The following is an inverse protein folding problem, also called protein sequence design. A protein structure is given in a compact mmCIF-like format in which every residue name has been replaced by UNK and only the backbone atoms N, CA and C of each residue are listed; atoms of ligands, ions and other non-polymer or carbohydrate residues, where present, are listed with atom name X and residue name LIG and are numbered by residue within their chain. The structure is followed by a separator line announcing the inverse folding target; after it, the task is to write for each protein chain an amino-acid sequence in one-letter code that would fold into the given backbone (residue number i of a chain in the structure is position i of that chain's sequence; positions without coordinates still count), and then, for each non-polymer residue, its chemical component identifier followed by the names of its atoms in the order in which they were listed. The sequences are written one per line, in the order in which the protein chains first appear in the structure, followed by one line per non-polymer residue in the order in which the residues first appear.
data_IF_106086959595
#
_entry.id   IF_106086959595
#
_cell.length_a   1.000
_cell.length_b   1.000
_cell.length_c   1.000
_cell.angle_alpha   90.00
_cell.angle_beta   90.00
_cell.angle_gamma   90.00
#
_symmetry.space_group_name_H-M   'P 1'
#
loop_
_entity.id
_entity.type
_entity.pdbx_description
1 polymer ?
#
# COMPACT_ATOMS: atom_id res chain seq x y z
N UNK A 1 -39.86 9.97 16.93
CA UNK A 1 -39.48 11.61 16.47
C UNK A 1 -38.77 10.92 15.01
N UNK A 2 -39.61 11.53 14.07
CA UNK A 2 -37.86 11.24 12.51
C UNK A 2 -37.40 12.44 12.07
N UNK A 3 -35.82 11.80 11.60
CA UNK A 3 -35.29 12.44 11.59
C UNK A 3 -34.63 12.22 9.54
N UNK A 4 -34.87 13.14 9.46
CA UNK A 4 -34.45 12.96 7.48
C UNK A 4 -32.82 13.84 7.24
N UNK A 5 -31.83 13.26 6.77
CA UNK A 5 -30.86 14.44 6.73
C UNK A 5 -30.65 14.52 5.03
N UNK A 6 -29.64 15.68 4.30
CA UNK A 6 -29.57 15.78 3.47
C UNK A 6 -29.20 16.70 2.95
N UNK A 7 -28.84 16.95 1.36
CA UNK A 7 -28.85 18.50 0.90
C UNK A 7 -29.48 18.59 -0.10
N UNK A 8 -29.40 19.78 -0.21
CA UNK A 8 -30.88 20.92 -1.51
C UNK A 8 -29.96 21.77 -2.32
N UNK A 9 -29.22 21.64 -3.21
CA UNK A 9 -28.54 23.02 -4.07
C UNK A 9 -29.07 23.97 -4.21
N UNK A 10 -29.02 25.34 -3.80
CA UNK A 10 -29.59 26.19 -3.93
C UNK A 10 -29.36 27.26 -5.15
N UNK A 11 -27.91 27.20 -5.83
CA UNK A 11 -27.22 27.38 -6.45
C UNK A 11 -26.08 26.84 -6.93
N UNK A 12 -25.80 26.74 -8.43
CA UNK A 12 -24.96 25.70 -9.15
C UNK A 12 -23.43 26.22 -8.74
N UNK A 13 -23.30 27.37 -8.81
CA UNK A 13 -22.21 27.85 -8.80
C UNK A 13 -20.84 27.23 -9.98
N UNK A 14 -19.85 26.38 -9.08
CA UNK A 14 -18.59 26.17 -9.68
C UNK A 14 -19.04 25.22 -9.78
N UNK A 15 -19.91 24.09 -9.28
CA UNK A 15 -20.51 22.33 -9.20
C UNK A 15 -20.97 22.53 -10.82
N UNK A 16 -21.50 23.32 -11.74
CA UNK A 16 -21.90 23.07 -13.29
C UNK A 16 -20.54 22.41 -13.77
N UNK A 17 -19.33 22.66 -13.86
CA UNK A 17 -17.97 23.02 -14.30
C UNK A 17 -16.72 22.05 -14.02
N UNK A 18 -17.40 21.48 -12.57
CA UNK A 18 -16.46 20.44 -11.22
C UNK A 18 -17.47 20.30 -10.27
N UNK A 19 -17.60 18.57 -10.44
CA UNK A 19 -17.49 17.77 -9.18
C UNK A 19 -16.69 17.09 -8.48
N UNK A 20 -16.51 17.59 -6.73
CA UNK A 20 -15.64 17.09 -6.21
C UNK A 20 -15.69 16.07 -6.10
N UNK A 21 -14.89 15.12 -6.24
CA UNK A 21 -14.86 13.72 -6.17
C UNK A 21 -14.62 13.03 -4.60
N UNK A 22 -15.82 12.75 -3.83
CA UNK A 22 -15.79 12.46 -2.38
C UNK A 22 -14.88 11.72 -1.95
N UNK A 23 -13.55 12.15 -0.94
CA UNK A 23 -13.28 10.97 -0.35
C UNK A 23 -13.43 9.71 0.76
N UNK A 24 -14.59 10.23 1.18
CA UNK A 24 -15.38 9.75 1.87
C UNK A 24 -16.53 8.86 1.63
N UNK A 25 -16.59 7.46 2.13
CA UNK A 25 -17.95 6.78 1.68
C UNK A 25 -18.82 6.83 3.01
N UNK A 26 -18.58 8.17 3.30
CA UNK A 26 -20.06 8.64 4.26
C UNK A 26 -21.35 8.95 3.37
N UNK A 27 -22.24 7.75 4.26
CA UNK A 27 -23.75 7.74 3.67
C UNK A 27 -23.88 8.93 3.29
N UNK A 28 -24.53 8.93 2.04
CA UNK A 28 -24.80 10.20 0.91
C UNK A 28 -26.36 10.15 1.78
N UNK A 29 -26.33 11.46 2.62
CA UNK A 29 -27.62 11.69 2.53
C UNK A 29 -28.33 12.27 1.32
N UNK A 30 -28.78 11.63 0.37
CA UNK A 30 -30.09 11.88 -0.94
C UNK A 30 -30.20 13.13 -1.28
N UNK A 31 -30.38 14.13 -1.84
CA UNK A 31 -31.13 15.40 -2.31
C UNK A 31 -32.28 15.51 -1.37
N UNK A 32 -32.43 15.98 -0.85
CA UNK A 32 -34.14 16.32 -0.38
C UNK A 32 -34.81 17.28 -0.91
N UNK A 33 -35.88 16.95 -1.14
CA UNK A 33 -37.26 17.85 -1.81
C UNK A 33 -37.41 19.20 -1.02
N UNK A 34 -37.70 19.90 -1.62
CA UNK A 34 -38.28 21.05 -0.89
C UNK A 34 -39.02 21.12 -0.35
N UNK A 35 -39.50 21.64 1.11
CA UNK A 35 -40.26 20.88 2.38
C UNK A 35 -40.18 22.88 3.17
N UNK A 36 -41.11 23.09 3.58
CA UNK A 36 -41.91 23.82 4.41
C UNK A 36 -42.00 23.70 5.61
N UNK A 37 -42.15 24.41 6.61
CA UNK A 37 -42.82 23.91 8.18
C UNK A 37 -44.01 24.15 7.95
N UNK A 38 -44.79 22.99 8.15
CA UNK A 38 -45.79 22.52 8.47
C UNK A 38 -46.55 22.08 6.89
N UNK A 39 -45.77 21.58 5.88
CA UNK A 39 -45.90 20.75 4.97
C UNK A 39 -46.20 19.28 5.97
N UNK A 40 -47.34 19.07 5.28
CA UNK A 40 -48.11 17.36 5.75
C UNK A 40 -47.67 16.45 4.67
N UNK A 41 -46.84 15.30 5.43
CA UNK A 41 -45.83 14.35 4.91
C UNK A 41 -47.11 12.72 4.97
N UNK A 42 -47.24 12.47 3.60
CA UNK A 42 -48.29 11.24 3.68
C UNK A 42 -47.25 10.11 3.72
N UNK A 43 -47.38 9.81 5.14
CA UNK A 43 -46.67 7.90 5.07
C UNK A 43 -46.54 6.57 4.42
N UNK A 44 -45.62 6.38 3.55
CA UNK A 44 -45.76 5.52 2.71
C UNK A 44 -45.91 3.77 3.43
N UNK A 45 -44.48 3.75 3.93
CA UNK A 45 -44.11 2.84 4.44
C UNK A 45 -43.04 2.90 6.13
N UNK A 46 -43.52 1.87 6.79
CA UNK A 46 -42.40 2.13 7.68
C UNK A 46 -41.70 0.42 7.91
N UNK A 47 -40.03 0.64 7.69
CA UNK A 47 -39.32 -0.77 7.43
C UNK A 47 -38.58 -0.38 9.37
N UNK A 48 -39.30 -1.24 9.81
CA UNK A 48 -37.81 -1.51 10.94
C UNK A 48 -36.79 -2.24 10.37
N UNK A 49 -35.43 -1.69 10.01
CA UNK A 49 -34.36 -1.87 10.38
C UNK A 49 -33.35 -1.78 11.56
N UNK A 50 -32.60 -2.92 11.44
CA UNK A 50 -31.65 -2.89 13.13
C UNK A 50 -30.34 -2.76 12.12
N UNK A 51 -29.84 -1.43 12.74
CA UNK A 51 -28.50 -1.21 12.57
C UNK A 51 -27.52 -1.34 14.10
N UNK A 52 -26.24 -1.22 13.36
CA UNK A 52 -25.49 -1.80 14.20
C UNK A 52 -24.18 -0.18 14.03
N UNK A 53 -23.69 -0.23 14.90
CA UNK A 53 -22.33 0.92 14.71
C UNK A 53 -21.34 0.49 14.49
N UNK A 54 -21.05 1.06 12.95
CA UNK A 54 -19.63 0.31 12.50
C UNK A 54 -18.10 1.31 13.52
N UNK A 55 -17.27 0.53 12.96
CA UNK A 55 -15.74 1.47 14.05
C UNK A 55 -15.32 2.42 13.02
N UNK A 56 -14.33 3.50 13.20
CA UNK A 56 -14.22 4.28 12.70
C UNK A 56 -13.35 3.69 11.10
N UNK A 57 -13.44 4.42 9.73
CA UNK A 57 -12.79 4.02 8.69
C UNK A 57 -11.64 4.00 8.83
N UNK A 58 -10.86 3.09 8.26
CA UNK A 58 -9.53 2.92 7.82
C UNK A 58 -8.83 4.39 7.12
N UNK A 59 -7.78 4.56 6.81
CA UNK A 59 -7.15 6.30 6.67
C UNK A 59 -7.03 5.30 5.36
N UNK A 60 -7.44 6.30 4.45
CA UNK A 60 -6.93 6.60 2.78
C UNK A 60 -5.59 7.35 3.14
N UNK A 61 -4.70 7.85 1.54
CA UNK A 61 -3.92 8.31 1.46
C UNK A 61 -4.30 9.79 1.92
N UNK A 62 -5.23 10.27 1.16
CA UNK A 62 -5.75 11.63 1.33
C UNK A 62 -5.96 11.89 3.04
N UNK A 63 -7.05 11.19 3.43
CA UNK A 63 -7.05 10.89 4.74
C UNK A 63 -6.43 11.18 5.64
N UNK A 64 -5.21 10.02 5.69
CA UNK A 64 -3.91 10.60 6.16
C UNK A 64 -3.65 11.67 6.64
N UNK A 65 -3.26 12.37 5.39
CA UNK A 65 -2.33 13.80 4.91
C UNK A 65 -3.10 14.78 5.49
N UNK A 66 -4.38 14.70 5.88
CA UNK A 66 -5.30 15.62 6.49
C UNK A 66 -5.23 15.65 8.11
N UNK A 67 -4.94 14.10 8.73
CA UNK A 67 -4.61 13.63 10.02
C UNK A 67 -3.06 14.68 10.52
N UNK A 68 -2.64 14.03 9.42
CA UNK A 68 -1.29 14.63 9.63
C UNK A 68 -1.24 16.01 9.70
N UNK A 69 -1.29 17.10 8.71
CA UNK A 69 -1.85 18.64 8.90
C UNK A 69 -2.24 18.60 9.92
N UNK A 70 -4.32 18.34 10.31
CA UNK A 70 -4.88 18.40 11.45
C UNK A 70 -3.75 18.85 12.47
N UNK A 71 -2.92 18.06 12.92
CA UNK A 71 -2.27 17.76 14.10
C UNK A 71 -0.80 17.92 13.80
N UNK A 72 -0.36 18.87 13.05
CA UNK A 72 0.71 19.66 13.01
C UNK A 72 2.46 19.13 12.62
N UNK A 73 1.44 17.58 11.70
CA UNK A 73 2.99 16.63 11.95
C UNK A 73 3.33 16.57 10.37
N UNK A 74 4.63 17.01 10.10
CA UNK A 74 4.74 17.01 8.61
C UNK A 74 4.62 18.67 7.84
N UNK A 75 5.38 18.54 6.90
CA UNK A 75 4.58 19.95 5.89
C UNK A 75 4.54 19.01 4.41
N UNK A 76 4.23 20.06 3.74
CA UNK A 76 3.99 19.83 2.58
C UNK A 76 4.94 18.73 1.57
N UNK A 77 5.61 19.37 1.33
CA UNK A 77 7.16 18.51 1.02
C UNK A 77 7.28 17.23 1.57
N UNK A 78 6.91 16.66 2.80
CA UNK A 78 7.37 15.45 3.29
C UNK A 78 6.37 14.58 3.51
N UNK A 79 4.71 14.77 3.22
CA UNK A 79 3.46 14.10 3.21
C UNK A 79 3.93 12.75 2.44
N UNK A 80 4.06 13.09 1.14
CA UNK A 80 4.09 11.82 0.42
C UNK A 80 5.71 10.96 0.22
N UNK A 81 6.86 11.27 1.31
CA UNK A 81 7.50 11.15 1.43
C UNK A 81 7.36 9.62 2.65
N UNK A 82 6.93 10.22 3.76
CA UNK A 82 6.04 9.96 4.56
C UNK A 82 5.16 8.31 4.26
N UNK A 83 4.29 8.52 3.64
CA UNK A 83 3.75 7.27 3.15
C UNK A 83 4.74 6.52 2.49
N UNK A 84 5.19 7.30 1.43
CA UNK A 84 6.12 6.34 0.65
C UNK A 84 7.41 5.15 1.02
N UNK A 85 7.56 5.96 2.37
CA UNK A 85 8.39 5.32 3.48
C UNK A 85 7.85 4.39 4.43
N UNK A 86 6.74 4.19 4.94
CA UNK A 86 5.52 3.56 5.70
C UNK A 86 5.46 2.22 4.77
N UNK A 87 4.96 2.80 3.11
CA UNK A 87 4.95 1.69 2.38
C UNK A 87 5.94 0.71 2.20
N UNK A 88 6.74 1.37 1.58
CA UNK A 88 8.17 0.63 1.00
C UNK A 88 9.08 -0.38 1.93
N UNK A 89 8.49 0.18 3.66
CA UNK A 89 8.99 -1.16 4.40
C UNK A 89 8.36 -1.58 5.00
N UNK A 90 7.19 -1.91 4.60
CA UNK A 90 6.25 -2.67 4.77
C UNK A 90 5.82 -3.03 5.93
N UNK A 91 5.16 -1.53 6.56
CA UNK A 91 4.34 -1.03 7.85
C UNK A 91 3.08 -0.95 7.92
N UNK A 92 2.79 -0.73 6.66
CA UNK A 92 1.21 -0.57 6.02
C UNK A 92 1.16 -1.20 4.39
N UNK A 93 -0.06 -1.89 4.02
CA UNK A 93 -0.32 -2.13 2.99
C UNK A 93 -1.45 -1.58 2.65
N UNK A 94 -1.81 -1.05 1.33
CA UNK A 94 -2.92 -0.87 0.70
C UNK A 94 -3.82 -1.51 0.52
N UNK A 95 -4.80 -1.88 0.48
CA UNK A 95 -6.01 -2.54 0.61
C UNK A 95 -7.36 -1.76 0.21
N UNK A 96 -7.25 -2.01 -1.21
CA UNK A 96 -8.41 -1.12 -2.10
C UNK A 96 -7.75 0.33 -2.21
N UNK A 97 -8.84 1.58 -1.29
CA UNK A 97 -8.06 2.81 -1.12
C UNK A 97 -8.09 3.06 0.06
N UNK A 98 -7.93 1.96 0.72
CA UNK A 98 -7.44 2.11 2.29
C UNK A 98 -6.47 1.62 2.93
N UNK A 99 -5.58 2.26 3.63
CA UNK A 99 -4.57 1.51 4.13
C UNK A 99 -4.68 1.20 5.26
N UNK A 100 -3.83 0.01 5.58
CA UNK A 100 -4.22 -1.27 6.46
C UNK A 100 -2.70 -1.74 7.25
N UNK A 101 -2.72 -1.43 8.43
CA UNK A 101 -1.62 -2.19 9.42
C UNK A 101 -0.77 -3.56 9.06
N UNK A 102 0.63 -3.84 8.92
CA UNK A 102 0.52 -5.04 8.88
C UNK A 102 1.13 -5.66 9.93
N UNK A 103 1.44 -7.06 10.68
CA UNK A 103 1.58 -7.48 11.18
C UNK A 103 3.18 -7.08 12.15
N UNK A 104 4.26 -7.00 10.98
CA UNK A 104 5.52 -5.95 10.94
C UNK A 104 4.91 -4.38 11.64
N UNK A 105 4.14 -3.69 10.50
CA UNK A 105 4.43 -2.52 11.47
C UNK A 105 3.40 -2.73 12.38
N UNK A 106 2.33 -3.26 13.08
CA UNK A 106 1.99 -3.57 14.56
C UNK A 106 2.82 -4.05 15.45
N UNK A 107 4.18 -5.03 15.06
CA UNK A 107 5.11 -5.35 15.84
C UNK A 107 6.26 -4.18 16.42
N UNK A 108 6.10 -3.07 15.11
CA UNK A 108 7.38 -2.09 15.61
C UNK A 108 6.71 -1.04 15.84
N UNK A 109 5.34 -0.84 15.87
CA UNK A 109 4.69 0.08 16.45
C UNK A 109 4.68 -0.05 18.04
N UNK A 110 4.01 -1.61 18.71
CA UNK A 110 4.10 -1.92 20.01
C UNK A 110 5.22 -1.64 20.28
N UNK A 111 6.74 -2.24 19.66
CA UNK A 111 7.93 -1.33 20.06
C UNK A 111 8.11 -0.17 20.61
N UNK A 112 8.06 0.40 19.58
CA UNK A 112 8.03 2.11 20.02
C UNK A 112 7.03 2.87 21.01
N UNK A 113 5.94 2.52 20.85
CA UNK A 113 4.87 2.72 22.24
C UNK A 113 5.75 2.26 23.62
N UNK A 114 5.97 1.22 23.75
CA UNK A 114 7.15 0.91 24.36
C UNK A 114 8.03 1.07 25.25
N UNK A 115 8.95 1.57 24.41
CA UNK A 115 10.52 2.21 25.20
C UNK A 115 10.48 3.83 24.67
N UNK A 116 9.40 4.65 23.65
CA UNK A 116 9.50 5.90 23.05
C UNK A 116 8.43 6.47 22.72
N UNK A 117 7.75 6.21 24.16
CA UNK A 117 6.38 6.58 24.18
C UNK A 117 6.30 7.83 24.05
N UNK A 118 7.43 8.87 24.51
CA UNK A 118 7.28 10.32 24.36
C UNK A 118 7.74 10.74 23.24
N UNK A 119 8.85 10.18 22.44
CA UNK A 119 8.70 10.79 21.11
C UNK A 119 8.34 10.01 19.64
N UNK A 120 7.50 9.38 19.97
CA UNK A 120 6.01 8.79 19.15
C UNK A 120 5.06 9.52 19.33
N UNK A 121 4.41 10.38 19.75
CA UNK A 121 3.60 10.97 21.04
C UNK A 121 3.10 12.57 19.48
N UNK A 122 2.08 12.52 19.16
CA UNK A 122 1.27 13.06 18.34
C UNK A 122 2.04 14.76 18.52
N UNK A 123 1.70 15.29 19.79
CA UNK A 123 2.01 16.49 20.33
C UNK A 123 3.33 16.73 20.51
N UNK A 124 4.49 15.81 20.66
CA UNK A 124 5.67 15.98 20.77
C UNK A 124 6.29 16.14 19.61
N UNK A 125 5.56 15.11 18.04
CA UNK A 125 6.35 15.79 16.95
C UNK A 125 5.98 16.96 16.29
N UNK A 126 4.52 17.11 17.06
CA UNK A 126 4.40 18.43 16.14
C UNK A 126 4.92 19.76 16.97
N UNK A 127 5.43 19.33 18.45
CA UNK A 127 6.59 20.36 19.01
C UNK A 127 7.39 20.72 18.32
N UNK A 128 7.98 19.67 18.16
CA UNK A 128 8.93 19.56 17.40
C UNK A 128 9.12 19.84 15.72
N UNK A 129 8.20 19.78 15.24
CA UNK A 129 8.12 20.34 13.94
C UNK A 129 8.31 22.26 14.47
N UNK A 130 7.21 22.72 15.18
CA UNK A 130 7.30 24.21 15.57
C UNK A 130 8.37 24.73 15.89
N UNK A 131 9.19 24.04 16.96
CA UNK A 131 11.09 24.39 16.89
C UNK A 131 11.88 24.81 15.39
N UNK A 132 11.62 23.42 14.84
CA UNK A 132 12.18 23.52 13.30
C UNK A 132 11.49 24.89 12.57
N UNK A 133 10.60 25.23 12.41
CA UNK A 133 9.99 26.39 11.77
C UNK A 133 10.67 28.04 12.59
N UNK A 134 10.66 27.87 14.06
CA UNK A 134 11.38 28.69 14.54
C UNK A 134 12.81 28.85 14.71
N UNK A 135 13.34 27.95 13.82
CA UNK A 135 14.91 28.00 13.61
C UNK A 135 14.63 28.21 12.71
N UNK A 136 14.33 27.93 11.31
CA UNK A 136 14.27 28.56 10.06
C UNK A 136 13.73 29.93 10.13
N UNK A 137 13.00 30.81 10.83
CA UNK A 137 12.82 32.04 11.07
C UNK A 137 13.96 32.70 12.36
N UNK A 138 15.04 31.96 12.42
CA UNK A 138 16.06 32.73 13.08
C UNK A 138 15.97 32.89 14.83
N UNK A 139 14.80 32.68 14.90
CA UNK A 139 14.09 33.26 16.10
C UNK A 139 14.72 31.72 17.43
N UNK A 140 15.33 30.59 16.71
CA UNK A 140 16.04 29.60 17.87
C UNK A 140 16.94 29.14 17.10
N UNK A 141 17.92 28.43 18.56
CA UNK A 141 19.43 28.41 17.80
C UNK A 141 19.25 26.63 18.14
N UNK A 142 19.61 26.21 16.82
CA UNK A 142 19.65 24.37 16.11
C UNK A 142 20.24 24.21 16.74
N UNK A 143 21.45 24.33 17.78
CA UNK A 143 22.28 23.52 18.49
C UNK A 143 21.43 22.88 19.74
N UNK A 144 20.91 24.28 20.43
CA UNK A 144 20.45 23.84 21.53
C UNK A 144 19.25 22.87 21.42
N UNK A 145 18.39 22.97 20.34
CA UNK A 145 16.97 22.14 20.25
C UNK A 145 17.81 20.98 19.91
N UNK A 146 18.83 20.33 19.03
CA UNK A 146 19.08 18.70 19.17
C UNK A 146 19.70 18.26 20.49
N UNK A 147 20.34 19.53 21.32
CA UNK A 147 21.11 19.19 22.48
C UNK A 147 19.54 18.37 23.50
N UNK A 148 18.89 19.53 23.74
CA UNK A 148 17.46 19.30 24.31
C UNK A 148 16.96 17.63 24.12
N UNK A 149 16.80 17.49 22.85
CA UNK A 149 16.08 16.15 22.18
C UNK A 149 17.41 15.42 22.16
N UNK A 150 18.52 15.38 21.83
CA UNK A 150 19.20 13.75 22.24
C UNK A 150 19.60 13.53 23.87
N UNK A 151 19.54 14.08 24.68
CA UNK A 151 19.56 14.35 25.90
C UNK A 151 18.39 12.96 26.64
N UNK A 152 17.64 13.15 26.17
CA UNK A 152 16.58 12.78 26.30
C UNK A 152 15.93 11.30 25.48
N UNK A 153 16.73 11.12 24.12
CA UNK A 153 16.28 10.47 23.49
C UNK A 153 17.78 9.30 23.13
N UNK A 154 18.74 9.55 23.95
CA UNK A 154 19.59 8.48 24.67
C UNK A 154 19.36 7.77 25.80
N UNK A 155 19.04 8.24 26.97
CA UNK A 155 18.41 7.99 27.76
C UNK A 155 17.23 6.69 27.53
N UNK A 156 16.36 7.02 26.46
CA UNK A 156 15.46 6.41 26.24
C UNK A 156 15.99 5.08 25.06
N UNK A 157 16.98 5.52 24.21
CA UNK A 157 18.04 4.21 24.11
C UNK A 157 18.25 3.59 24.21
N UNK A 158 19.47 3.97 25.16
CA UNK A 158 20.10 2.58 26.17
C UNK A 158 19.55 2.05 26.98
N UNK A 159 18.22 2.36 27.71
CA UNK A 159 17.41 1.99 28.44
C UNK A 159 16.46 0.55 27.34
N UNK A 160 15.91 0.67 26.52
CA UNK A 160 15.46 -0.12 25.21
C UNK A 160 17.13 -0.89 24.91
N UNK A 161 17.98 -0.22 24.52
CA UNK A 161 18.81 -1.62 23.90
C UNK A 161 19.40 -2.63 25.26
N UNK A 162 19.78 -1.92 26.50
CA UNK A 162 19.50 -3.48 27.43
C UNK A 162 18.97 -4.07 27.69
N UNK A 163 17.12 -3.43 27.53
CA UNK A 163 16.08 -4.48 28.00
C UNK A 163 15.92 -5.50 26.46
N UNK A 164 16.47 -5.10 25.40
CA UNK A 164 16.05 -5.76 23.49
C UNK A 164 17.48 -6.68 23.84
N UNK A 165 18.69 -6.72 24.56
CA UNK A 165 19.58 -7.50 24.65
C UNK A 165 19.44 -8.63 24.35
N UNK A 166 20.19 -10.24 23.56
CA UNK A 166 20.25 -11.15 23.36
C UNK A 166 18.25 -11.39 23.40
N UNK A 167 17.31 -10.42 22.98
CA UNK A 167 15.92 -10.36 22.84
C UNK A 167 15.55 -10.65 21.14
N UNK A 168 14.97 -11.82 20.50
CA UNK A 168 14.55 -11.65 18.98
C UNK A 168 12.91 -11.35 19.24
N UNK A 169 12.94 -10.08 18.81
CA UNK A 169 11.11 -10.12 18.76
C UNK A 169 10.49 -10.87 17.22
N UNK A 170 10.21 -11.43 17.35
CA UNK A 170 9.06 -12.22 16.67
C UNK A 170 7.99 -11.52 15.92
N UNK A 171 8.07 -11.27 14.61
CA UNK A 171 6.70 -10.58 14.31
C UNK A 171 5.47 -12.48 13.57
N UNK A 172 4.55 -12.05 14.01
CA UNK A 172 3.40 -12.86 13.77
C UNK A 172 3.34 -13.47 12.32
N UNK A 173 3.14 -14.71 11.95
CA UNK A 173 3.49 -14.78 10.66
C UNK A 173 2.34 -15.37 10.13
N UNK A 174 1.66 -14.89 8.99
CA UNK A 174 0.44 -15.75 8.23
C UNK A 174 0.69 -17.08 7.87
N UNK A 175 0.16 -18.05 8.65
CA UNK A 175 -0.17 -19.02 7.68
C UNK A 175 -1.35 -19.39 6.84
N UNK A 176 -0.78 -19.96 5.54
CA UNK A 176 -1.57 -20.39 4.31
C UNK A 176 -2.05 -21.86 4.32
N UNK A 177 -2.52 -22.27 3.67
CA UNK A 177 -3.49 -23.27 3.45
C UNK A 177 -2.04 -24.23 2.21
N UNK A 178 -1.06 -24.05 1.55
CA UNK A 178 -0.15 -24.43 1.02
C UNK A 178 0.83 -24.67 1.76
N UNK A 179 0.89 -26.34 1.20
CA UNK A 179 1.95 -27.12 2.04
C UNK A 179 2.74 -27.78 1.41
N UNK A 180 4.28 -27.88 1.78
CA UNK A 180 5.23 -27.72 1.60
C UNK A 180 5.43 -28.84 1.08
N UNK A 181 6.02 -29.21 -0.15
CA UNK A 181 5.82 -30.43 -1.07
C UNK A 181 7.28 -31.16 0.01
N UNK A 182 7.92 -30.90 0.88
CA UNK A 182 8.79 -31.11 1.34
C UNK A 182 8.87 -31.89 2.47
N UNK A 183 8.14 -31.48 3.61
CA UNK A 183 8.09 -31.97 4.80
C UNK A 183 6.74 -31.34 5.83
N UNK A 184 5.91 -31.52 4.32
CA UNK A 184 3.99 -31.68 4.81
C UNK A 184 3.45 -30.69 5.51
N UNK A 185 4.89 -29.69 5.82
CA UNK A 185 3.74 -28.25 6.93
C UNK A 185 3.37 -27.46 6.57
N UNK A 186 2.18 -26.67 6.90
CA UNK A 186 1.56 -24.88 6.44
C UNK A 186 2.85 -24.65 6.04
N UNK A 187 2.79 -23.72 4.95
CA UNK A 187 3.76 -22.98 4.45
C UNK A 187 3.23 -21.57 5.21
N UNK A 188 4.35 -20.44 5.16
CA UNK A 188 3.78 -19.05 6.34
C UNK A 188 3.96 -18.39 4.80
N UNK A 189 3.17 -16.74 4.70
CA UNK A 189 4.06 -15.54 4.14
C UNK A 189 5.07 -15.18 4.94
N UNK A 190 5.86 -14.86 3.98
CA UNK A 190 7.13 -13.91 4.58
C UNK A 190 7.50 -12.88 3.69
N UNK A 191 7.85 -11.66 3.84
CA UNK A 191 8.23 -10.91 3.09
C UNK A 191 9.70 -10.52 2.77
N UNK A 192 10.57 -10.64 1.79
CA UNK A 192 11.27 -10.76 1.45
C UNK A 192 11.91 -9.17 0.09
N UNK A 193 13.54 -9.11 -0.21
CA UNK A 193 13.41 -8.12 -0.88
C UNK A 193 12.96 -8.04 -2.28
N UNK A 194 12.08 -9.23 -2.72
CA UNK A 194 11.63 -9.34 -3.79
C UNK A 194 10.38 -9.13 -4.14
N UNK A 195 9.73 -8.81 -2.57
CA UNK A 195 8.15 -9.04 -2.47
C UNK A 195 7.81 -10.16 -1.37
N UNK A 196 6.50 -10.67 -1.00
CA UNK A 196 6.01 -11.83 -0.14
C UNK A 196 6.30 -13.05 -1.08
N UNK A 197 6.47 -14.06 -0.81
CA UNK A 197 6.63 -15.21 -0.65
C UNK A 197 6.31 -16.58 -0.06
N UNK A 198 5.85 -17.65 -0.04
CA UNK A 198 5.72 -18.49 0.53
C UNK A 198 6.85 -19.42 1.12
N UNK A 199 7.50 -19.42 2.33
CA UNK A 199 8.67 -20.57 3.39
C UNK A 199 7.70 -21.21 3.96
N UNK A 200 8.98 -22.36 4.21
CA UNK A 200 8.67 -23.56 5.14
C UNK A 200 8.75 -23.27 6.77
N UNK A 201 7.87 -23.44 7.68
CA UNK A 201 8.27 -22.96 8.62
C UNK A 201 9.21 -23.54 9.55
N UNK A 202 9.73 -25.03 8.38
CA UNK A 202 11.08 -25.88 9.51
C UNK A 202 12.38 -25.65 9.40
N UNK A 203 12.35 -24.10 8.65
CA UNK A 203 14.05 -23.17 8.41
C UNK A 203 14.36 -23.80 9.79
N UNK A 204 15.32 -23.69 10.18
CA UNK A 204 16.41 -24.41 8.87
C UNK A 204 16.41 -25.29 8.47
N UNK A 205 15.96 -26.66 8.99
CA UNK A 205 15.82 -28.14 8.23
C UNK A 205 15.13 -28.15 6.87
N UNK A 206 14.34 -27.28 6.65
CA UNK A 206 13.47 -27.34 5.39
C UNK A 206 13.28 -25.81 4.83
N UNK A 207 13.85 -25.75 3.81
CA UNK A 207 14.59 -24.55 3.49
C UNK A 207 13.52 -24.33 2.34
N UNK A 208 12.80 -25.11 2.18
CA UNK A 208 11.71 -24.25 0.91
C UNK A 208 10.86 -23.33 0.69
N UNK A 209 10.54 -23.06 -0.09
CA UNK A 209 10.16 -21.86 -0.52
C UNK A 209 9.54 -21.96 -1.83
N UNK A 210 8.07 -21.41 -2.39
CA UNK A 210 7.30 -21.15 -3.26
C UNK A 210 6.76 -19.49 -3.58
N UNK A 211 6.53 -19.63 -4.62
CA UNK A 211 6.06 -18.02 -4.99
C UNK A 211 4.63 -17.60 -4.29
N UNK A 212 4.31 -16.57 -4.21
CA UNK A 212 2.94 -16.70 -3.65
C UNK A 212 2.04 -16.92 -4.97
N UNK A 213 0.74 -17.60 -4.26
CA UNK A 213 -0.19 -18.21 -5.59
C UNK A 213 -1.27 -17.28 -6.40
N UNK A 214 -1.03 -16.08 -6.37
CA UNK A 214 -1.40 -14.42 -6.77
C UNK A 214 -0.36 -14.53 -7.74
N UNK A 215 0.84 -14.41 -7.72
CA UNK A 215 2.25 -14.53 -8.83
C UNK A 215 2.09 -15.23 -9.60
N UNK A 216 1.35 -16.52 -9.65
CA UNK A 216 1.17 -17.64 -11.16
C UNK A 216 0.70 -17.04 -11.32
N UNK A 217 1.55 -17.11 -13.27
CA UNK A 217 0.48 -17.00 -14.13
C UNK A 217 -0.38 -17.84 -14.95
N UNK A 218 -1.18 -17.96 -15.09
CA UNK A 218 -2.12 -19.09 -15.74
C UNK A 218 -1.18 -19.73 -16.90
N UNK A 219 -0.38 -18.58 -17.71
CA UNK A 219 -0.09 -19.48 -19.24
C UNK A 219 1.36 -19.93 -18.69
N UNK A 220 1.52 -21.46 -19.26
CA UNK A 220 2.69 -21.92 -19.17
C UNK A 220 3.82 -21.55 -19.88
N UNK A 221 5.08 -21.81 -19.32
CA UNK A 221 6.16 -21.23 -19.80
C UNK A 221 6.25 -21.69 -21.62
N UNK A 222 6.32 -20.75 -22.86
CA UNK A 222 6.00 -20.99 -23.61
C UNK A 222 8.04 -21.73 -24.49
N UNK A 223 8.86 -22.11 -23.18
CA UNK A 223 10.48 -22.71 -23.54
C UNK A 223 9.99 -24.18 -23.10
N UNK A 224 9.40 -24.13 -21.98
CA UNK A 224 9.11 -25.66 -21.04
C UNK A 224 8.08 -25.89 -20.62
N UNK A 225 7.06 -25.20 -21.34
CA UNK A 225 5.87 -25.78 -20.79
C UNK A 225 5.17 -25.25 -18.75
N UNK A 226 6.32 -25.29 -18.28
CA UNK A 226 6.54 -25.04 -16.72
C UNK A 226 5.80 -23.46 -16.28
N UNK A 227 5.45 -23.56 -15.23
CA UNK A 227 4.41 -22.33 -14.56
C UNK A 227 5.25 -20.84 -15.12
N UNK A 228 4.77 -19.61 -15.03
CA UNK A 228 5.29 -18.17 -15.18
C UNK A 228 4.97 -18.22 -13.54
N UNK A 229 6.13 -17.55 -13.08
CA UNK A 229 6.12 -16.22 -11.87
C UNK A 229 6.51 -15.15 -12.44
N UNK A 230 5.53 -13.90 -11.63
CA UNK A 230 5.81 -12.84 -11.34
C UNK A 230 6.40 -12.72 -10.69
N UNK A 231 8.03 -11.78 -10.84
CA UNK A 231 9.38 -11.83 -10.40
C UNK A 231 9.65 -9.68 -10.29
N UNK A 232 10.58 -9.37 -9.49
CA UNK A 232 11.16 -8.29 -9.33
C UNK A 232 12.34 -8.35 -9.54
N UNK A 233 12.91 -7.55 -10.34
CA UNK A 233 14.66 -7.66 -10.63
C UNK A 233 15.25 -6.86 -9.58
N UNK A 234 16.41 -6.63 -9.71
CA UNK A 234 17.24 -5.63 -8.73
C UNK A 234 16.76 -3.91 -8.64
N UNK A 235 17.02 -3.98 -10.08
CA UNK A 235 15.93 -2.72 -10.30
C UNK A 235 14.86 -1.72 -9.83
N UNK A 236 14.24 -2.93 -9.25
CA UNK A 236 12.48 -3.11 -8.81
C UNK A 236 11.47 -3.43 -10.00
N UNK A 237 11.59 -3.46 -10.84
CA UNK A 237 11.06 -3.34 -12.66
C UNK A 237 10.40 -5.35 -12.16
N UNK A 238 9.21 -5.33 -12.64
CA UNK A 238 8.30 -5.99 -12.46
C UNK A 238 8.85 -7.17 -13.75
N UNK A 239 9.14 -8.28 -13.80
CA UNK A 239 9.34 -9.30 -14.93
C UNK A 239 8.56 -10.78 -14.90
N UNK A 240 8.34 -11.61 -15.43
CA UNK A 240 7.47 -12.91 -15.94
C UNK A 240 8.87 -14.10 -16.34
N UNK A 241 9.07 -14.82 -15.41
CA UNK A 241 9.96 -15.91 -15.23
C UNK A 241 9.65 -17.07 -14.97
N UNK A 242 10.23 -18.06 -15.72
CA UNK A 242 9.90 -19.52 -15.47
C UNK A 242 10.20 -20.13 -14.06
N UNK A 243 9.41 -20.73 -13.34
CA UNK A 243 9.13 -21.77 -11.85
C UNK A 243 10.66 -22.54 -11.83
N UNK A 244 10.94 -23.14 -13.10
CA UNK A 244 11.91 -24.27 -13.24
C UNK A 244 13.34 -23.23 -13.64
N UNK A 245 13.95 -21.92 -12.98
CA UNK A 245 14.81 -21.70 -13.50
C UNK A 245 15.98 -22.64 -11.90
N UNK A 246 17.46 -22.86 -12.35
CA UNK A 246 17.92 -22.20 -13.25
C UNK A 246 17.42 -23.36 -14.93
N UNK A 247 17.11 -24.62 -14.94
CA UNK A 247 16.60 -25.12 -15.76
C UNK A 247 16.43 -24.71 -16.94
N UNK A 248 15.45 -23.71 -16.89
CA UNK A 248 15.11 -22.95 -18.06
C UNK A 248 14.91 -21.09 -17.75
N UNK A 249 15.58 -20.85 -18.27
CA UNK A 249 16.23 -19.33 -18.32
C UNK A 249 14.77 -18.69 -18.66
N UNK A 250 13.70 -18.75 -19.05
CA UNK A 250 12.91 -18.00 -20.02
C UNK A 250 12.47 -17.20 -19.09
N UNK A 251 12.58 -15.79 -19.39
CA UNK A 251 12.30 -14.25 -18.58
C UNK A 251 11.40 -13.53 -19.41
N UNK A 252 10.47 -12.89 -19.09
CA UNK A 252 9.75 -11.86 -19.86
C UNK A 252 9.07 -10.40 -19.40
N UNK A 253 9.35 -9.34 -19.86
CA UNK A 253 8.69 -8.13 -19.48
C UNK A 253 7.12 -7.79 -19.28
N UNK A 254 6.55 -8.92 -19.94
CA UNK A 254 5.19 -9.02 -19.61
C UNK A 254 4.58 -10.18 -19.83
N UNK A 255 3.02 -10.89 -19.93
CA UNK A 255 2.60 -12.71 -19.48
C UNK A 255 2.65 -12.54 -21.54
N UNK A 256 3.60 -13.83 -21.34
CA UNK A 256 3.48 -14.37 -22.69
C UNK A 256 1.69 -14.53 -23.38
N UNK A 257 1.38 -14.70 -24.55
CA UNK A 257 0.36 -14.84 -24.92
C UNK A 257 -0.16 -16.05 -25.55
N UNK A 258 1.56 -16.94 -25.92
CA UNK A 258 0.96 -18.19 -26.52
C UNK A 258 1.44 -17.84 -28.02
N UNK A 259 1.40 -16.65 -28.52
CA UNK A 259 1.46 -16.52 -30.08
C UNK A 259 3.10 -15.91 -30.61
N UNK A 260 3.52 -16.64 -31.51
CA UNK A 260 4.53 -16.02 -31.68
C UNK A 260 4.66 -14.90 -32.60
N UNK A 261 5.18 -13.96 -32.93
CA UNK A 261 5.24 -12.50 -34.33
C UNK A 261 5.64 -13.57 -35.66
N UNK A 262 4.55 -12.92 -36.13
CA UNK A 262 5.21 -13.18 -37.81
C UNK A 262 6.12 -13.01 -38.38
N UNK A 263 6.98 -11.70 -37.85
CA UNK A 263 8.18 -10.96 -38.21
C UNK A 263 9.87 -11.70 -38.18
N UNK A 264 9.52 -12.30 -36.62
CA UNK A 264 10.70 -12.46 -35.98
C UNK A 264 10.59 -13.89 -35.06
N UNK A 265 9.90 -14.63 -35.29
CA UNK A 265 9.45 -16.01 -34.26
C UNK A 265 9.22 -15.48 -32.77
N UNK A 266 9.71 -14.72 -32.27
CA UNK A 266 9.83 -14.15 -30.86
C UNK A 266 8.35 -13.91 -30.35
N UNK A 267 8.52 -14.72 -28.83
CA UNK A 267 6.78 -14.58 -28.05
C UNK A 267 6.26 -12.60 -28.19
N UNK A 268 5.14 -12.87 -28.31
CA UNK A 268 4.31 -11.80 -28.36
C UNK A 268 3.64 -11.71 -26.95
N UNK A 269 3.91 -10.66 -25.77
CA UNK A 269 4.09 -10.37 -24.69
C UNK A 269 2.83 -9.70 -24.69
N UNK A 270 1.89 -9.38 -23.47
CA UNK A 270 0.66 -9.04 -23.12
C UNK A 270 1.52 -7.60 -21.73
N UNK A 271 1.26 -6.32 -22.39
CA UNK A 271 2.18 -5.53 -21.09
C UNK A 271 0.54 -4.68 -20.42
N UNK A 272 0.86 -3.64 -19.85
CA UNK A 272 -0.04 -2.68 -18.91
C UNK A 272 -0.81 -2.72 -19.71
N UNK A 273 -2.38 -2.64 -19.30
CA UNK A 273 -3.30 -2.68 -20.21
C UNK A 273 -3.79 -3.01 -20.83
N UNK A 274 -3.50 -4.66 -21.49
CA UNK A 274 -3.80 -5.22 -21.91
C UNK A 274 -2.62 -5.38 -23.46
N UNK A 275 -2.13 -4.13 -24.07
CA UNK A 275 -1.10 -4.39 -25.02
C UNK A 275 -0.79 -5.45 -25.44
N UNK A 276 -0.44 -5.65 -26.68
CA UNK A 276 0.05 -6.99 -26.56
C UNK A 276 1.15 -6.32 -27.88
N UNK A 277 2.50 -7.36 -27.73
CA UNK A 277 3.96 -6.17 -28.63
C UNK A 277 4.94 -7.87 -28.51
N UNK A 278 5.68 -7.46 -29.51
CA UNK A 278 6.64 -8.72 -29.81
C UNK A 278 7.49 -8.55 -28.59
N UNK A 279 8.30 -9.48 -27.99
CA UNK A 279 9.52 -9.56 -26.95
C UNK A 279 10.33 -9.21 -27.29
N UNK A 280 10.89 -9.35 -28.45
CA UNK A 280 11.97 -8.88 -29.52
C UNK A 280 12.16 -7.17 -29.70
N UNK A 281 12.94 -6.27 -28.89
CA UNK A 281 13.01 -4.81 -29.00
C UNK A 281 13.67 -4.44 -29.95
N UNK A 282 13.74 -5.35 -31.11
CA UNK A 282 14.59 -4.46 -32.42
C UNK A 282 13.49 -5.31 -33.70
N UNK A 283 12.39 -5.85 -33.07
CA UNK A 283 11.55 -6.10 -34.06
C UNK A 283 10.81 -5.10 -34.91
N UNK A 284 10.74 -5.10 -35.63
CA UNK A 284 9.91 -3.91 -36.83
C UNK A 284 8.51 -3.48 -36.56
N UNK A 285 7.30 -4.82 -35.91
CA UNK A 285 6.33 -4.49 -35.32
C UNK A 285 6.08 -3.88 -33.71
N UNK A 286 7.52 -3.97 -33.36
CA UNK A 286 7.50 -3.55 -32.07
C UNK A 286 7.44 -1.58 -32.24
N UNK A 287 8.41 -1.69 -33.10
CA UNK A 287 9.32 0.05 -33.44
C UNK A 287 7.97 0.79 -34.00
N UNK A 288 7.30 0.33 -35.10
CA UNK A 288 6.24 1.09 -35.72
C UNK A 288 4.83 1.43 -35.46
N UNK A 289 5.11 0.87 -33.40
CA UNK A 289 3.75 1.41 -32.71
C UNK A 289 4.43 2.36 -31.65
N UNK A 290 5.61 2.69 -31.31
CA UNK A 290 6.60 3.92 -30.88
C UNK A 290 6.48 5.05 -31.80
N UNK A 291 6.78 4.87 -32.98
CA UNK A 291 6.87 5.76 -33.41
C UNK A 291 5.54 6.63 -34.41
N UNK A 292 4.21 6.08 -33.72
CA UNK A 292 2.92 6.66 -33.83
C UNK A 292 2.60 7.87 -32.25
N UNK A 293 3.32 7.43 -31.41
CA UNK A 293 3.32 8.36 -30.20
C UNK A 293 3.84 9.36 -30.13
N UNK A 294 4.65 9.77 -30.85
CA UNK A 294 5.79 10.57 -31.18
C UNK A 294 4.86 11.78 -32.29
N UNK A 295 3.87 11.89 -32.71
CA UNK A 295 2.78 12.60 -33.85
C UNK A 295 2.06 12.88 -33.62
N UNK A 296 1.85 12.68 -31.60
CA UNK A 296 0.74 13.29 -31.41
C UNK A 296 0.53 13.98 -30.20
#
# INVERSE_FOLDING_TARGET
MFKASGYSVKFDGFTVLYEEGKDDDGEEGGALPEMKKGDVLKLRELTPNQHFTQPPARYTEPTLIKALDENGIGRPSTYAPIISNILGRDYIEREKKSLKPTNLGIVVSDLMVKYFDKIIDVKFTAGLEKQLDEIGAGNRGWVDTIRDFYSDFEKLYNKAETSLEGQKVKVPVVETDVVCDKCGRKMVVKSGRFGKFLACPGYPECKNTKPMPEDEVKQPCPKCGGKLVKKISKKGKKFYGCSNYPDCDFAAPGIPTGEKCPECGSYIISGVRGRKYCMNSDCPTRQKKTAKKNEK
#
